data_IF_760443835533
#
_entry.id   IF_760443835533
#
_cell.length_a   1.000
_cell.length_b   1.000
_cell.length_c   1.000
_cell.angle_alpha   90.00
_cell.angle_beta   90.00
_cell.angle_gamma   90.00
#
_symmetry.space_group_name_H-M   'P 1'
#
loop_
_entity.id
_entity.type
_entity.pdbx_description
1 polymer ?
#
# COMPACT_ATOMS: atom_id res chain seq x y z
N UNK A 1 -2.76 -16.42 4.61
CA UNK A 1 -1.79 -15.11 5.21
C UNK A 1 -1.49 -14.38 3.97
N UNK A 2 -2.26 -12.64 3.51
CA UNK A 2 -1.75 -11.93 2.91
C UNK A 2 -0.56 -11.98 2.88
N UNK A 3 -0.15 -12.07 1.39
CA UNK A 3 1.23 -11.50 1.29
C UNK A 3 1.76 -10.29 0.77
N UNK A 4 2.85 -9.60 0.96
CA UNK A 4 3.41 -8.51 0.69
C UNK A 4 2.99 -7.94 -0.58
N UNK A 5 4.03 -9.06 -1.66
CA UNK A 5 3.20 -8.93 -2.73
C UNK A 5 1.79 -8.52 -3.12
N UNK A 6 0.77 -10.01 -2.98
CA UNK A 6 -0.55 -9.20 -2.91
C UNK A 6 -1.07 -7.99 -3.00
N UNK A 7 -0.69 -7.57 -1.34
CA UNK A 7 -0.63 -6.30 -1.58
C UNK A 7 -0.33 -5.13 -2.35
N UNK A 8 1.11 -5.31 -2.85
CA UNK A 8 1.74 -4.12 -3.74
C UNK A 8 0.61 -4.32 -4.97
N UNK A 9 0.53 -5.69 -5.49
CA UNK A 9 -0.39 -6.00 -6.74
C UNK A 9 -1.98 -5.03 -6.35
N UNK A 10 -2.34 -5.01 -5.36
CA UNK A 10 -4.03 -4.31 -5.23
C UNK A 10 -3.71 -3.16 -5.35
N UNK A 11 -2.78 -2.41 -4.67
CA UNK A 11 -2.11 -1.21 -5.10
C UNK A 11 -1.91 -0.48 -6.15
N UNK A 12 -1.14 -1.14 -6.84
CA UNK A 12 -0.88 -0.74 -8.24
C UNK A 12 -2.08 -1.11 -9.56
N UNK A 13 -2.76 -1.98 -8.79
CA UNK A 13 -4.19 -2.21 -9.93
C UNK A 13 -5.21 -1.28 -9.40
N UNK A 14 -5.37 -0.11 -8.68
CA UNK A 14 -6.25 1.09 -8.17
C UNK A 14 -5.84 1.92 -9.57
N UNK A 15 -6.97 2.58 -9.82
CA UNK A 15 -6.71 3.11 -10.94
C UNK A 15 -6.79 4.96 -10.49
N UNK A 16 -6.51 5.69 -11.28
CA UNK A 16 -6.36 7.32 -10.70
C UNK A 16 -7.34 7.63 -10.15
N UNK A 17 -8.30 8.76 -9.43
CA UNK A 17 -6.72 9.26 -8.76
C UNK A 17 -6.21 8.48 -7.53
N UNK A 18 -6.92 7.49 -6.97
CA UNK A 18 -6.55 6.99 -5.65
C UNK A 18 -5.64 5.93 -5.74
N UNK A 19 -4.94 5.35 -6.57
CA UNK A 19 -3.36 4.44 -7.04
C UNK A 19 -2.89 5.43 -6.53
N UNK A 20 -2.48 6.85 -6.89
CA UNK A 20 -1.36 7.42 -5.94
C UNK A 20 -1.41 8.22 -4.45
N UNK A 21 -2.64 8.43 -4.13
CA UNK A 21 -3.05 8.77 -2.90
C UNK A 21 -3.00 7.47 -1.85
N UNK A 22 -3.23 6.11 -2.83
CA UNK A 22 -2.52 4.89 -1.39
C UNK A 22 -1.63 5.12 -1.16
N UNK A 23 -0.70 4.83 -2.67
CA UNK A 23 0.96 4.72 -2.63
C UNK A 23 1.63 6.00 -1.37
N UNK A 24 0.79 7.15 -1.17
CA UNK A 24 1.46 8.00 -0.94
C UNK A 24 1.15 7.95 0.77
N UNK A 25 -0.25 7.29 1.04
CA UNK A 25 -0.33 7.29 2.08
C UNK A 25 0.34 6.14 3.07
N UNK A 26 0.85 5.17 2.58
CA UNK A 26 1.76 3.33 2.54
C UNK A 26 3.11 4.24 2.80
N UNK A 27 3.66 5.52 1.79
CA UNK A 27 4.98 5.92 1.83
C UNK A 27 5.11 6.84 3.19
N UNK A 28 3.53 7.56 3.92
CA UNK A 28 3.47 8.60 4.89
C UNK A 28 3.70 7.47 6.07
N UNK A 29 3.04 6.37 6.06
CA UNK A 29 2.96 5.41 6.80
C UNK A 29 4.00 4.92 7.67
N UNK A 30 4.82 4.51 6.31
CA UNK A 30 6.04 3.45 6.97
C UNK A 30 7.15 4.40 7.24
N UNK A 31 6.92 5.79 6.86
CA UNK A 31 8.08 6.59 7.19
C UNK A 31 8.08 7.14 8.15
N UNK A 32 6.82 7.26 8.80
CA UNK A 32 6.57 7.68 10.06
C UNK A 32 6.37 9.33 9.96
N UNK A 33 5.78 9.63 8.51
CA UNK A 33 5.14 11.20 7.94
C UNK A 33 6.42 12.20 7.56
N UNK A 34 7.67 11.39 7.61
CA UNK A 34 8.69 11.99 7.17
C UNK A 34 9.20 11.79 5.20
N UNK A 35 8.26 11.15 4.45
CA UNK A 35 8.03 10.92 3.39
C UNK A 35 7.88 12.56 2.43
N UNK A 36 9.28 12.79 1.27
CA UNK A 36 9.25 14.11 1.53
C UNK A 36 8.35 14.40 0.00
N UNK A 37 6.86 13.89 -0.11
CA UNK A 37 6.45 13.54 -1.22
C UNK A 37 6.71 13.54 -3.00
N UNK A 38 7.94 13.88 -2.58
CA UNK A 38 8.67 13.31 -4.69
C UNK A 38 8.51 12.01 -4.93
N UNK A 39 7.80 11.98 -5.66
CA UNK A 39 7.43 10.65 -7.03
C UNK A 39 6.88 9.85 -5.99
N UNK A 40 6.14 8.72 -6.55
CA UNK A 40 5.09 7.96 -6.35
C UNK A 40 6.82 6.49 -5.91
N UNK A 41 6.19 5.84 -4.82
CA UNK A 41 7.08 4.89 -4.35
C UNK A 41 7.00 3.54 -5.52
N UNK A 42 7.93 2.97 -5.28
CA UNK A 42 8.22 1.99 -6.18
C UNK A 42 7.93 0.89 -6.10
N UNK A 43 7.38 -0.29 -6.93
CA UNK A 43 7.13 -1.08 -6.35
C UNK A 43 8.14 -1.73 -4.89
N UNK A 44 9.35 -1.88 -5.07
CA UNK A 44 10.15 -1.83 -4.34
C UNK A 44 10.41 -1.65 -3.18
N UNK A 45 9.87 -0.31 -2.83
CA UNK A 45 10.06 -0.02 -1.58
C UNK A 45 9.06 0.02 -1.09
N UNK A 46 7.83 -0.58 -1.56
CA UNK A 46 6.31 -0.73 -1.42
C UNK A 46 6.63 -2.02 -0.57
N UNK A 47 7.03 -2.85 -1.23
CA UNK A 47 7.32 -4.50 -0.93
C UNK A 47 8.31 -4.41 0.19
N UNK A 48 9.05 -3.76 0.03
CA UNK A 48 10.20 -3.24 1.51
C UNK A 48 9.25 -3.36 2.66
N UNK A 49 8.52 -2.30 2.56
CA UNK A 49 7.92 -1.46 3.46
C UNK A 49 7.08 -2.56 4.31
N UNK A 50 5.73 -3.36 3.07
CA UNK A 50 5.00 -4.01 3.22
C UNK A 50 5.38 -5.29 4.04
N UNK A 51 6.92 -5.82 4.41
CA UNK A 51 7.17 -6.47 5.42
C UNK A 51 7.10 -6.54 6.90
N UNK A 52 6.39 -5.28 6.49
CA UNK A 52 6.36 -5.29 8.30
C UNK A 52 4.65 -5.62 8.35
N UNK A 53 4.64 -6.33 9.20
CA UNK A 53 2.82 -7.30 9.53
C UNK A 53 1.74 -5.87 9.96
N UNK A 54 2.58 -5.03 10.52
CA UNK A 54 1.73 -3.82 10.92
C UNK A 54 0.72 -3.27 10.43
N UNK A 55 1.56 -2.64 9.54
CA UNK A 55 2.05 -1.74 7.67
C UNK A 55 0.67 -2.71 6.58
N UNK A 56 1.19 -4.29 6.74
CA UNK A 56 0.59 -4.91 5.79
C UNK A 56 -0.87 -5.00 6.11
N UNK A 57 -1.40 -5.17 7.47
CA UNK A 57 -2.92 -5.14 8.25
C UNK A 57 -3.30 -4.38 8.09
N UNK A 58 -2.37 -3.01 8.07
CA UNK A 58 -3.50 -1.49 7.86
C UNK A 58 -3.82 -1.67 6.87
N UNK A 59 -2.76 -1.36 5.62
CA UNK A 59 -3.42 -1.19 4.22
C UNK A 59 -4.17 -2.36 3.60
N UNK A 60 -3.80 -3.50 4.28
CA UNK A 60 -4.90 -4.57 3.56
C UNK A 60 -6.41 -3.93 4.02
N UNK A 61 -6.78 -3.49 4.92
CA UNK A 61 -7.74 -3.12 5.98
C UNK A 61 -8.30 -2.02 5.01
N UNK A 62 -7.87 -1.07 4.79
CA UNK A 62 -8.03 0.36 3.94
C UNK A 62 -8.34 -0.30 2.39
N UNK A 63 -7.45 -1.08 2.04
CA UNK A 63 -7.57 -1.58 0.59
C UNK A 63 -9.10 -2.17 0.37
N UNK A 64 -9.53 -3.55 1.76
CA UNK A 64 -10.70 -4.00 1.84
C UNK A 64 -12.22 -2.81 1.42
N UNK A 65 -11.51 -2.12 2.68
CA UNK A 65 -12.94 -1.03 2.90
C UNK A 65 -13.05 -0.26 1.75
N UNK A 66 -12.06 0.40 1.04
CA UNK A 66 -11.92 1.12 -0.41
C UNK A 66 -12.90 0.10 -2.02
N UNK A 67 -12.17 -1.32 -1.96
CA UNK A 67 -12.62 -1.63 -3.06
C UNK A 67 -13.49 -2.60 -2.78
N UNK A 68 -14.26 -3.12 -1.61
CA UNK A 68 -14.60 -4.10 -1.18
C UNK A 68 -14.69 -5.31 -1.36
N UNK A 69 -13.31 -5.57 -1.97
CA UNK A 69 -12.33 -6.97 -2.56
C UNK A 69 -12.05 -7.11 -1.09
N UNK A 70 -11.55 -8.66 -1.25
CA UNK A 70 -10.72 -9.32 -0.81
C UNK A 70 -9.59 -8.91 -1.32
N UNK A 71 -8.49 -8.80 -0.96
CA UNK A 71 -6.53 -9.19 -0.97
C UNK A 71 -6.49 -9.91 -0.99
N UNK A 72 -5.92 -10.94 -1.46
CA UNK A 72 -4.90 -12.12 -1.39
C UNK A 72 -6.29 -13.31 -0.97
N UNK A 73 -6.82 -13.65 -2.47
CA UNK A 73 -7.97 -14.25 -3.06
C UNK A 73 -7.84 -15.16 -4.13
#
# INVERSE_FOLDING_TARGET
MVHAREVVDALLALDEPWRSRFLHLVANTATGWTWNGRGEPTREELEAWLKDLGLRLEVTVLLRAWTGRRVGR
#
